data_IF_151215183918
#
_entry.id   IF_151215183918
#
_cell.length_a   1.000
_cell.length_b   1.000
_cell.length_c   1.000
_cell.angle_alpha   90.00
_cell.angle_beta   90.00
_cell.angle_gamma   90.00
#
_symmetry.space_group_name_H-M   'P 1'
#
loop_
_entity.id
_entity.type
_entity.pdbx_description
1 polymer ?
#
# COMPACT_ATOMS: atom_id res chain seq x y z
N UNK A 1 6.80 -10.23 11.70
CA UNK A 1 7.47 -9.74 10.77
C UNK A 1 8.47 -10.35 9.37
N UNK A 2 8.85 -11.59 8.66
CA UNK A 2 9.62 -12.49 8.02
C UNK A 2 8.66 -12.96 7.62
N UNK A 3 7.61 -13.43 7.88
CA UNK A 3 6.36 -13.59 6.51
C UNK A 3 6.14 -12.83 5.85
N UNK A 4 5.51 -11.84 6.42
CA UNK A 4 4.93 -10.34 5.14
C UNK A 4 6.45 -10.16 4.39
N UNK A 5 7.63 -10.35 4.95
CA UNK A 5 8.54 -9.65 3.72
C UNK A 5 8.95 -11.00 2.91
N UNK A 6 8.79 -12.14 3.27
CA UNK A 6 9.04 -13.11 2.30
C UNK A 6 7.80 -13.46 1.00
N UNK A 7 6.39 -12.83 1.54
CA UNK A 7 5.00 -12.91 0.74
C UNK A 7 5.42 -11.83 -0.27
N UNK A 8 6.30 -10.54 0.06
CA UNK A 8 6.60 -9.68 -0.73
C UNK A 8 7.30 -10.01 -1.76
N UNK A 9 8.62 -10.83 -1.21
CA UNK A 9 9.44 -11.26 -2.29
C UNK A 9 9.12 -12.44 -2.83
N UNK A 10 8.36 -13.56 -2.38
CA UNK A 10 7.79 -14.72 -3.26
C UNK A 10 8.83 -15.59 -3.34
N UNK A 11 9.95 -15.23 -2.06
CA UNK A 11 11.25 -16.34 -2.57
C UNK A 11 10.94 -17.69 -1.77
N UNK A 12 9.84 -17.80 -1.10
CA UNK A 12 9.30 -18.98 -0.31
C UNK A 12 8.94 -20.04 -1.55
N UNK A 13 8.55 -19.54 -2.80
CA UNK A 13 8.28 -20.71 -3.40
C UNK A 13 6.55 -20.66 -3.79
N UNK A 14 6.05 -22.58 -3.94
CA UNK A 14 4.51 -22.24 -4.03
C UNK A 14 4.34 -22.54 -2.61
N UNK A 15 2.74 -22.02 -2.13
CA UNK A 15 2.44 -22.44 -1.22
C UNK A 15 1.80 -23.98 -0.79
N UNK A 16 2.27 -25.08 0.17
CA UNK A 16 1.52 -26.21 0.50
C UNK A 16 0.22 -26.51 0.16
N UNK A 17 -0.33 -26.04 0.73
CA UNK A 17 -1.94 -25.87 1.52
C UNK A 17 -2.77 -25.41 0.19
N UNK A 18 -2.53 -24.59 -0.83
CA UNK A 18 -3.09 -23.43 -1.80
C UNK A 18 -2.23 -23.96 -2.89
N UNK A 19 -1.31 -24.35 -3.49
CA UNK A 19 -0.64 -24.78 -4.29
C UNK A 19 0.03 -23.64 -5.33
N UNK A 20 -1.11 -22.43 -4.92
CA UNK A 20 -0.58 -20.84 -5.00
C UNK A 20 1.16 -20.33 -5.21
N UNK A 21 1.74 -19.47 -5.47
CA UNK A 21 3.47 -18.96 -5.17
C UNK A 21 2.80 -18.10 -3.82
N UNK A 22 3.36 -18.02 -2.79
CA UNK A 22 3.53 -17.70 -1.61
C UNK A 22 4.15 -16.12 -1.97
N UNK A 23 3.24 -15.62 -3.06
CA UNK A 23 3.28 -14.33 -3.31
C UNK A 23 2.06 -13.26 -3.39
N UNK A 24 2.73 -11.65 -2.86
CA UNK A 24 1.56 -11.06 -2.83
C UNK A 24 1.64 -9.98 -4.76
N UNK A 25 2.35 -10.24 -5.47
CA UNK A 25 2.28 -9.95 -6.62
C UNK A 25 0.98 -10.35 -7.68
N UNK A 26 -0.03 -9.50 -7.54
CA UNK A 26 -0.90 -9.79 -8.39
C UNK A 26 -2.47 -9.74 -7.35
N UNK A 27 -1.75 -10.26 -5.91
CA UNK A 27 -3.00 -10.14 -5.10
C UNK A 27 -3.66 -8.69 -4.88
N UNK A 28 -5.37 -8.87 -4.79
CA UNK A 28 -6.30 -7.59 -4.57
C UNK A 28 -6.47 -7.72 -3.49
N UNK A 29 -6.52 -6.27 -3.02
CA UNK A 29 -7.51 -5.89 -1.72
C UNK A 29 -9.10 -5.85 -1.97
N UNK A 30 -9.21 -6.69 -1.47
CA UNK A 30 -10.64 -7.71 -1.69
C UNK A 30 -11.94 -6.72 -0.73
N UNK A 31 -11.10 -6.34 -0.12
CA UNK A 31 -11.80 -5.72 1.38
C UNK A 31 -11.52 -4.40 1.94
N UNK A 32 -12.61 -3.26 1.36
CA UNK A 32 -11.93 -2.08 1.66
C UNK A 32 -13.61 -1.22 2.64
N UNK A 33 -13.31 -0.45 3.89
CA UNK A 33 -13.77 0.02 4.47
C UNK A 33 -12.99 1.57 4.93
N UNK A 34 -14.01 2.65 4.13
CA UNK A 34 -13.63 4.08 4.35
C UNK A 34 -13.67 4.24 6.02
N UNK A 35 -12.67 5.33 6.17
CA UNK A 35 -12.35 5.36 7.75
C UNK A 35 -12.48 4.34 8.27
N UNK A 36 -11.42 2.71 7.94
CA UNK A 36 -11.38 2.19 8.90
C UNK A 36 -9.84 1.08 8.53
N UNK A 37 -10.34 0.76 7.62
CA UNK A 37 -8.93 0.01 6.91
C UNK A 37 -9.14 -0.33 5.44
N UNK A 38 -7.96 -1.03 4.86
CA UNK A 38 -8.03 -1.48 3.79
C UNK A 38 -7.60 -2.93 3.69
N UNK A 39 -7.69 -4.25 3.10
CA UNK A 39 -7.48 -5.66 3.94
C UNK A 39 -7.43 -6.09 1.97
N UNK A 40 -5.84 -6.84 2.06
CA UNK A 40 -5.09 -7.55 1.05
C UNK A 40 -4.50 -9.02 1.91
N UNK A 41 -3.94 -9.68 0.97
CA UNK A 41 -3.28 -10.76 0.92
C UNK A 41 -3.66 -11.74 1.11
N UNK A 42 -5.06 -12.37 0.47
CA UNK A 42 -5.45 -13.15 0.18
C UNK A 42 -5.04 -13.81 -1.58
N UNK A 43 -3.69 -13.83 -1.75
CA UNK A 43 -3.47 -14.82 -2.79
C UNK A 43 -3.65 -15.90 -3.75
N UNK A 44 -4.65 -16.65 -2.71
CA UNK A 44 -5.27 -17.61 -3.16
C UNK A 44 -6.67 -17.72 -4.45
N UNK A 45 -7.81 -17.27 -2.92
CA UNK A 45 -8.92 -17.21 -3.89
C UNK A 45 -9.00 -15.74 -3.66
N UNK A 46 -8.59 -14.72 -3.75
CA UNK A 46 -8.77 -13.84 -3.76
C UNK A 46 -10.36 -12.78 -3.46
N UNK A 47 -10.56 -13.70 -2.07
CA UNK A 47 -11.81 -12.60 -1.77
C UNK A 47 -12.40 -13.15 -0.03
N UNK A 48 -10.84 -13.25 0.35
CA UNK A 48 -10.26 -13.33 1.79
C UNK A 48 -10.68 -14.89 2.57
N UNK A 49 -11.00 -15.79 1.66
CA UNK A 49 -11.70 -17.19 2.24
C UNK A 49 -10.15 -17.80 2.24
N UNK A 50 -9.01 -17.35 1.73
CA UNK A 50 -7.92 -17.74 1.60
C UNK A 50 -6.70 -17.05 2.21
N UNK A 51 -5.72 -17.81 1.58
CA UNK A 51 -4.00 -17.58 1.80
C UNK A 51 -3.70 -18.04 3.10
N UNK A 52 -2.28 -18.55 2.63
CA UNK A 52 -1.19 -19.38 4.09
C UNK A 52 -0.40 -18.76 4.21
N UNK A 53 0.07 -19.07 5.10
CA UNK A 53 1.70 -18.40 5.86
C UNK A 53 2.68 -19.03 5.31
N UNK A 54 4.32 -18.75 5.28
CA UNK A 54 5.94 -19.26 5.18
C UNK A 54 5.69 -20.63 6.01
N UNK A 55 4.86 -20.68 7.34
CA UNK A 55 5.47 -21.06 8.24
C UNK A 55 4.26 -22.47 8.20
N UNK A 56 3.04 -22.56 7.01
CA UNK A 56 2.32 -23.78 6.49
C UNK A 56 0.67 -22.37 6.68
N UNK A 57 -0.33 -23.40 6.91
CA UNK A 57 -1.72 -22.59 6.47
C UNK A 57 -1.76 -21.25 7.58
N UNK A 58 -1.94 -21.61 8.90
CA UNK A 58 -1.94 -20.76 10.23
C UNK A 58 -0.50 -20.95 10.82
N UNK A 59 -0.24 -19.25 11.66
CA UNK A 59 0.85 -19.44 12.41
C UNK A 59 0.07 -18.88 13.66
N UNK A 60 0.59 -19.09 14.96
CA UNK A 60 0.34 -17.97 16.22
C UNK A 60 0.47 -16.46 16.38
N UNK A 61 -0.37 -15.88 16.84
CA UNK A 61 -0.20 -14.77 17.54
C UNK A 61 1.12 -14.25 18.27
N UNK A 62 2.05 -13.47 17.28
CA UNK A 62 3.44 -13.18 17.80
C UNK A 62 3.60 -12.30 18.73
N UNK A 63 3.19 -11.65 19.09
CA UNK A 63 2.23 -10.28 20.26
C UNK A 63 1.39 -9.34 20.44
N UNK A 64 1.09 -8.94 21.15
CA UNK A 64 -0.12 -7.24 20.98
C UNK A 64 0.71 -6.22 21.75
N UNK A 65 2.05 -5.83 21.67
CA UNK A 65 3.22 -5.15 22.02
C UNK A 65 2.41 -3.86 21.89
N UNK A 66 2.21 -3.26 20.47
CA UNK A 66 1.71 -2.04 19.72
C UNK A 66 0.20 -1.84 19.83
N UNK A 67 -0.50 -0.75 19.89
CA UNK A 67 -1.64 -0.69 19.58
C UNK A 67 -2.19 -0.45 18.28
N UNK A 68 -3.65 -0.26 17.98
CA UNK A 68 -4.20 0.52 17.04
C UNK A 68 -4.59 2.08 16.93
N UNK A 69 -2.92 2.81 17.26
CA UNK A 69 -3.30 4.49 17.62
C UNK A 69 -3.32 5.51 16.54
N UNK A 70 -3.12 4.89 15.58
CA UNK A 70 -2.61 6.06 14.00
C UNK A 70 -3.17 5.39 12.78
N UNK A 71 -3.42 6.28 12.23
CA UNK A 71 -3.78 5.59 10.49
C UNK A 71 -2.57 5.39 9.98
N UNK A 72 -2.33 3.71 8.84
CA UNK A 72 -1.02 4.15 8.67
C UNK A 72 -0.06 2.95 9.14
N UNK A 73 -0.43 1.68 10.37
CA UNK A 73 -0.51 0.53 10.87
C UNK A 73 -0.89 -0.39 10.21
N UNK A 74 0.34 -1.22 9.57
CA UNK A 74 -0.26 -2.88 9.03
C UNK A 74 -0.14 -3.81 10.40
N UNK A 75 -0.96 -4.37 10.22
CA UNK A 75 -1.67 -5.38 10.63
C UNK A 75 -2.28 -6.78 10.13
N UNK A 76 -2.19 -8.09 11.17
CA UNK A 76 -2.95 -9.13 10.60
C UNK A 76 -4.14 -9.41 10.32
N UNK A 77 -5.28 -10.24 9.41
CA UNK A 77 -6.27 -10.53 9.70
C UNK A 77 -5.95 -11.81 9.85
N UNK A 78 -7.22 -12.26 10.57
CA UNK A 78 -7.19 -13.30 11.92
C UNK A 78 -8.90 -13.90 11.67
N UNK A 79 -8.82 -15.03 11.90
CA UNK A 79 -10.36 -15.45 12.10
C UNK A 79 -11.13 -15.96 13.32
N UNK A 80 -9.90 -15.55 14.51
CA UNK A 80 -9.51 -15.96 15.59
C UNK A 80 -8.27 -15.81 16.31
N UNK A 81 -7.75 -15.86 17.10
CA UNK A 81 -6.28 -16.19 18.23
C UNK A 81 -5.71 -17.52 17.13
N UNK A 82 -4.60 -16.86 16.87
CA UNK A 82 -3.39 -17.80 16.12
C UNK A 82 -4.18 -18.38 14.98
N UNK A 83 -4.76 -17.43 14.25
CA UNK A 83 -5.32 -17.97 12.97
C UNK A 83 -4.92 -17.09 12.14
N UNK A 84 -3.48 -16.46 12.06
CA UNK A 84 -2.60 -15.41 11.09
C UNK A 84 -2.23 -16.12 10.21
N UNK A 85 -2.18 -16.00 8.41
CA UNK A 85 -1.83 -16.53 7.25
C UNK A 85 -1.07 -15.47 6.52
N UNK A 86 -1.62 -15.17 5.45
CA UNK A 86 -1.16 -13.97 4.60
C UNK A 86 -1.67 -12.59 4.28
N UNK A 87 -3.00 -12.85 4.59
CA UNK A 87 -4.23 -11.74 4.73
C UNK A 87 -3.00 -10.67 5.93
N UNK A 88 -3.85 -9.41 5.66
CA UNK A 88 -3.47 -8.31 6.28
C UNK A 88 -4.22 -6.63 6.08
N UNK A 89 -4.09 -5.97 6.94
CA UNK A 89 -4.79 -4.47 6.34
C UNK A 89 -3.77 -3.60 7.21
N UNK A 90 -4.64 -2.02 6.29
CA UNK A 90 -3.53 -1.06 6.66
C UNK A 90 -4.94 -0.26 6.92
N UNK A 91 -4.77 0.41 8.41
CA UNK A 91 -5.44 1.06 9.27
C UNK A 91 -5.37 2.25 8.25
N UNK A 92 -6.40 3.45 8.07
CA UNK A 92 -6.77 4.37 7.60
C UNK A 92 -7.14 5.42 8.93
N UNK A 93 -7.69 5.35 10.23
CA UNK A 93 -7.74 6.05 11.60
C UNK A 93 -6.79 5.21 12.28
N UNK A 94 -7.16 5.71 13.72
CA UNK A 94 -7.24 4.55 14.89
C UNK A 94 -8.18 3.83 15.30
N UNK A 95 -7.97 2.57 15.28
CA UNK A 95 -8.85 1.62 15.39
C UNK A 95 -8.68 0.39 16.65
N UNK A 96 -8.69 1.48 17.86
CA UNK A 96 -8.34 0.60 19.26
C UNK A 96 -8.59 -0.98 19.54
N UNK A 97 -10.51 -0.64 19.01
CA UNK A 97 -11.18 -2.02 19.24
C UNK A 97 -10.70 -3.38 18.81
N UNK A 98 -9.15 -3.36 17.81
CA UNK A 98 -8.59 -4.46 17.16
C UNK A 98 -7.36 -5.02 18.47
N UNK A 99 -7.51 -3.77 19.05
CA UNK A 99 -6.12 -4.17 20.21
C UNK A 99 -6.17 -5.37 21.01
N UNK A 100 -5.59 -5.99 20.81
CA UNK A 100 -4.97 -7.09 21.59
C UNK A 100 -5.47 -8.37 20.67
N UNK A 101 -6.19 -8.15 19.73
CA UNK A 101 -7.06 -9.02 18.54
C UNK A 101 -5.74 -9.28 17.42
N UNK A 102 -5.55 -8.49 17.16
CA UNK A 102 -4.57 -8.79 15.51
C UNK A 102 -3.58 -7.78 16.28
N UNK A 103 -2.73 -8.40 15.22
CA UNK A 103 -0.51 -8.45 15.36
C UNK A 103 -0.42 -6.83 14.57
N UNK A 104 -0.13 -5.95 15.32
CA UNK A 104 0.15 -5.14 14.41
C UNK A 104 1.89 -5.09 14.14
N UNK A 105 2.81 -5.29 13.24
CA UNK A 105 3.73 -5.90 12.59
C UNK A 105 4.48 -4.72 11.88
N UNK A 106 3.82 -3.65 11.22
CA UNK A 106 4.54 -2.51 10.82
C UNK A 106 3.90 -1.33 10.76
N UNK A 107 4.35 -0.50 9.65
CA UNK A 107 3.51 1.03 9.25
C UNK A 107 3.83 1.03 8.31
N UNK A 108 3.23 2.33 7.55
CA UNK A 108 3.29 2.70 6.08
C UNK A 108 4.46 3.79 6.35
N UNK A 109 5.29 4.43 5.91
CA UNK A 109 6.83 4.92 5.67
C UNK A 109 6.71 6.01 5.09
N UNK A 110 6.39 5.60 3.71
CA UNK A 110 5.91 6.12 2.39
C UNK A 110 4.67 5.89 1.68
N UNK A 111 3.78 7.00 0.69
CA UNK A 111 3.19 6.33 0.16
C UNK A 111 1.40 6.37 0.82
N UNK A 112 1.59 6.91 1.83
CA UNK A 112 0.44 6.97 2.50
C UNK A 112 -1.07 7.71 1.65
N UNK A 113 -0.48 8.69 0.83
CA UNK A 113 -2.01 9.12 -0.16
C UNK A 113 -2.31 7.99 -1.02
N UNK A 114 -1.35 6.82 -1.38
CA UNK A 114 -2.29 5.51 -2.01
C UNK A 114 -2.98 5.36 -1.22
N UNK A 115 -2.80 4.70 -0.15
CA UNK A 115 -3.38 4.10 0.87
C UNK A 115 -4.77 4.83 0.29
N UNK A 116 -4.86 5.99 1.01
CA UNK A 116 -5.53 7.14 0.94
C UNK A 116 -6.95 6.94 -0.31
N UNK A 117 -6.14 6.85 -1.86
CA UNK A 117 -6.34 6.61 -2.74
C UNK A 117 -7.42 5.14 -2.65
N UNK A 118 -6.75 4.23 -2.43
CA UNK A 118 -7.34 3.27 -2.27
C UNK A 118 -8.79 2.61 -1.05
N UNK A 119 -8.61 3.74 -0.02
CA UNK A 119 -9.63 3.55 0.96
C UNK A 119 -10.85 4.83 0.02
N UNK A 120 -11.00 5.32 -0.54
CA UNK A 120 -11.84 6.28 -1.07
C UNK A 120 -12.25 5.64 -2.52
N UNK A 121 -12.04 4.44 -3.06
CA UNK A 121 -12.47 3.97 -3.76
C UNK A 121 -13.89 3.50 -3.76
N UNK A 122 -14.87 3.29 -5.18
CA UNK A 122 -16.10 3.05 -5.21
C UNK A 122 -16.09 1.35 -4.33
N UNK A 123 -17.15 1.22 -3.45
CA UNK A 123 -17.54 -0.11 -3.12
C UNK A 123 -18.69 -0.69 -3.27
N UNK A 124 -18.92 -2.05 -3.55
CA UNK A 124 -20.26 -3.09 -3.42
C UNK A 124 -20.02 -3.01 -2.14
N UNK A 125 -20.96 -3.35 -1.07
CA UNK A 125 -20.57 -3.43 0.32
C UNK A 125 -19.23 -3.03 0.76
N UNK A 126 -18.38 -3.99 0.98
CA UNK A 126 -17.06 -3.96 1.14
C UNK A 126 -15.56 -4.71 0.32
N UNK A 127 -16.07 -4.55 -0.87
CA UNK A 127 -15.97 -4.95 -2.23
C UNK A 127 -15.48 -3.88 -2.99
N UNK A 128 -14.04 -3.70 -3.47
CA UNK A 128 -14.19 -2.45 -4.12
C UNK A 128 -14.68 -2.94 -5.32
N UNK A 129 -15.45 -1.88 -6.21
CA UNK A 129 -15.94 -1.87 -7.24
C UNK A 129 -15.11 -2.14 -8.68
N UNK A 130 -13.85 -1.25 -8.70
CA UNK A 130 -12.79 -1.89 -9.36
C UNK A 130 -11.95 -2.27 -8.86
N UNK A 131 -10.92 -3.36 -9.46
CA UNK A 131 -9.76 -4.04 -9.33
C UNK A 131 -8.73 -3.11 -8.43
N UNK A 132 -8.51 -3.42 -7.73
CA UNK A 132 -7.08 -3.35 -6.56
C UNK A 132 -6.48 -3.98 -5.98
N UNK A 133 -5.18 -3.73 -7.01
CA UNK A 133 -4.56 -5.18 -7.30
C UNK A 133 -3.13 -4.74 -6.54
N UNK A 134 -2.26 -5.31 -5.88
CA UNK A 134 -0.40 -5.17 -5.66
C UNK A 134 0.16 -5.43 -7.12
N UNK A 135 0.42 -4.39 -8.03
CA UNK A 135 0.76 -4.77 -9.60
C UNK A 135 2.20 -5.55 -9.10
N UNK A 136 3.18 -4.57 -8.17
CA UNK A 136 4.48 -4.85 -7.98
C UNK A 136 4.92 -5.26 -6.72
N UNK A 137 5.71 -5.78 -6.17
CA UNK A 137 6.13 -6.10 -4.89
C UNK A 137 7.26 -6.93 -4.36
N UNK A 138 7.92 -6.14 -3.56
CA UNK A 138 9.47 -6.79 -3.14
C UNK A 138 9.76 -6.10 -1.73
N UNK A 139 11.19 -6.62 -1.28
CA UNK A 139 11.78 -5.45 -0.50
C UNK A 139 13.25 -4.64 -0.81
N UNK A 140 12.93 -3.44 -0.26
CA UNK A 140 14.74 -2.71 -0.59
C UNK A 140 15.14 -2.72 0.54
N UNK A 141 16.47 -3.25 0.00
CA UNK A 141 17.56 -3.06 0.76
C UNK A 141 18.32 -1.92 1.24
N UNK A 142 19.11 -1.53 2.12
CA UNK A 142 19.86 -0.67 2.49
C UNK A 142 20.70 -0.15 1.60
N UNK A 143 20.99 1.25 0.85
CA UNK A 143 20.89 1.93 0.02
C UNK A 143 20.19 1.77 -1.46
N UNK A 144 19.13 1.33 -1.60
CA UNK A 144 17.92 1.15 -2.67
C UNK A 144 17.61 2.20 -2.82
N UNK A 145 17.11 2.85 -3.59
CA UNK A 145 16.52 4.20 -4.22
C UNK A 145 14.93 3.97 -3.74
N UNK A 146 14.21 4.32 -2.84
CA UNK A 146 13.00 4.58 -2.57
C UNK A 146 11.94 3.81 -3.61
N UNK A 147 12.00 4.58 -4.79
CA UNK A 147 10.85 4.12 -6.36
C UNK A 147 9.93 4.72 -6.27
N UNK A 148 9.97 5.98 -5.38
CA UNK A 148 8.44 6.45 -5.16
C UNK A 148 8.13 7.34 -6.01
N UNK A 149 8.86 7.67 -7.00
CA UNK A 149 8.33 9.28 -7.94
C UNK A 149 7.46 8.25 -9.48
N UNK A 150 6.96 8.87 -9.95
CA UNK A 150 6.09 8.20 -10.91
C UNK A 150 7.04 7.96 -11.98
N UNK A 151 6.74 6.74 -12.33
CA UNK A 151 7.19 5.51 -13.45
C UNK A 151 6.11 5.66 -14.46
N UNK A 152 5.57 7.05 -15.24
CA UNK A 152 4.83 7.40 -16.09
C UNK A 152 6.23 7.78 -17.54
N UNK A 153 7.37 7.61 -16.99
CA UNK A 153 7.90 8.50 -18.38
C UNK A 153 8.20 10.16 -18.95
N UNK A 154 7.70 10.30 -17.76
CA UNK A 154 7.60 11.95 -17.57
C UNK A 154 8.69 12.70 -17.16
N UNK A 155 9.66 11.80 -16.48
CA UNK A 155 11.04 12.21 -16.11
C UNK A 155 10.98 12.91 -14.82
N UNK A 156 9.23 13.28 -14.32
CA UNK A 156 9.41 13.57 -13.17
C UNK A 156 9.93 13.05 -11.86
N UNK A 157 10.99 13.58 -11.14
CA UNK A 157 12.01 12.96 -10.08
C UNK A 157 10.93 13.25 -8.41
N UNK A 158 9.83 13.92 -8.59
CA UNK A 158 9.02 14.27 -7.19
C UNK A 158 8.12 13.18 -6.81
N UNK A 159 7.93 12.63 -5.72
CA UNK A 159 7.26 12.06 -4.99
C UNK A 159 5.53 12.40 -5.35
N UNK A 160 4.65 11.70 -5.47
CA UNK A 160 3.19 12.09 -5.84
C UNK A 160 2.84 12.74 -4.73
N UNK A 161 3.03 12.98 -3.65
CA UNK A 161 2.18 13.21 -2.04
C UNK A 161 3.51 14.19 -1.92
N UNK A 162 3.65 15.02 -1.50
CA UNK A 162 4.19 16.34 -0.55
C UNK A 162 5.15 15.72 0.61
N UNK A 163 3.83 14.98 1.39
CA UNK A 163 4.45 14.77 2.49
C UNK A 163 5.75 13.48 2.47
N UNK A 164 5.46 12.72 1.26
CA UNK A 164 6.64 11.83 0.91
C UNK A 164 7.74 12.50 0.36
N UNK A 165 8.45 13.70 0.38
CA UNK A 165 9.66 14.26 -0.03
C UNK A 165 10.44 14.66 1.39
N UNK A 166 11.74 14.52 0.75
CA UNK A 166 12.85 15.14 1.88
C UNK A 166 12.48 16.80 1.75
N UNK A 167 11.90 17.27 1.14
CA UNK A 167 12.10 19.02 1.13
C UNK A 167 10.85 19.33 2.42
N UNK A 168 11.43 20.40 3.30
CA UNK A 168 10.47 20.80 4.44
C UNK A 168 9.54 21.92 3.80
N UNK A 169 8.42 21.60 3.75
CA UNK A 169 7.24 21.77 3.28
C UNK A 169 6.60 23.68 3.97
N UNK A 170 7.71 23.80 4.57
CA UNK A 170 7.51 25.41 5.01
C UNK A 170 8.47 26.18 4.12
N UNK A 171 9.51 25.48 3.37
CA UNK A 171 10.57 26.08 2.68
C UNK A 171 10.00 26.35 1.05
N UNK A 172 8.76 27.67 1.00
CA UNK A 172 7.76 27.65 0.09
C UNK A 172 8.98 28.03 -0.81
N UNK A 173 9.95 28.73 -1.28
CA UNK A 173 10.59 28.73 -2.09
C UNK A 173 11.33 27.98 -3.17
N UNK A 174 11.96 26.44 -2.01
CA UNK A 174 11.80 25.06 -2.61
C UNK A 174 10.39 24.37 -3.36
N UNK A 175 9.28 24.98 -2.67
CA UNK A 175 8.14 24.20 -3.01
C UNK A 175 7.38 24.85 -4.12
N UNK A 176 7.50 26.27 -4.16
CA UNK A 176 7.60 26.97 -5.60
C UNK A 176 8.34 26.53 -6.97
N UNK A 177 9.44 25.96 -6.76
CA UNK A 177 10.60 25.71 -7.72
C UNK A 177 9.82 24.54 -8.24
N UNK A 178 9.66 23.21 -7.00
CA UNK A 178 9.27 21.91 -7.47
C UNK A 178 7.94 22.33 -8.23
N UNK A 179 6.91 22.55 -7.76
CA UNK A 179 5.09 23.23 -8.38
C UNK A 179 5.82 23.95 -10.09
N UNK A 180 6.60 24.52 -10.18
CA UNK A 180 6.71 25.02 -11.43
C UNK A 180 7.29 23.96 -12.08
N UNK A 181 8.44 23.08 -11.79
CA UNK A 181 9.13 21.90 -12.62
C UNK A 181 7.68 21.04 -13.19
N UNK A 182 7.46 20.61 -11.98
CA UNK A 182 5.96 19.59 -12.41
C UNK A 182 5.03 20.56 -13.52
N UNK A 183 4.60 21.75 -13.14
CA UNK A 183 3.98 22.82 -13.89
C UNK A 183 4.22 22.63 -15.75
N UNK A 184 5.36 22.75 -15.69
CA UNK A 184 6.44 22.38 -16.97
C UNK A 184 6.40 21.31 -17.42
N UNK A 185 6.43 19.91 -16.79
CA UNK A 185 6.23 18.77 -17.24
C UNK A 185 5.02 18.66 -17.72
N UNK A 186 3.58 18.99 -16.85
CA UNK A 186 2.59 18.73 -17.67
C UNK A 186 2.06 19.86 -18.68
N UNK A 187 2.48 21.14 -18.91
CA UNK A 187 2.54 21.95 -20.01
C UNK A 187 3.43 21.18 -21.61
N UNK A 188 4.12 20.16 -20.97
CA UNK A 188 4.83 19.26 -22.18
C UNK A 188 3.83 18.55 -23.06
N UNK A 189 3.38 17.74 -21.91
CA UNK A 189 2.21 16.80 -21.93
C UNK A 189 1.01 17.64 -22.85
N UNK A 190 0.68 18.59 -22.76
CA UNK A 190 -0.43 19.21 -22.49
C UNK A 190 -0.46 19.63 -24.31
N UNK A 191 0.43 20.12 -24.60
CA UNK A 191 0.99 20.64 -26.31
C UNK A 191 1.29 19.45 -26.87
N UNK A 192 1.58 18.27 -26.60
CA UNK A 192 1.78 16.78 -27.10
C UNK A 192 0.04 16.14 -27.08
N UNK A 193 -1.03 17.01 -26.83
CA UNK A 193 -1.85 16.93 -26.74
C UNK A 193 -2.78 15.28 -26.11
N UNK A 194 -1.88 14.88 -24.89
CA UNK A 194 -1.97 14.06 -23.75
C UNK A 194 -2.25 14.85 -22.34
N UNK A 195 -3.45 15.00 -22.29
CA UNK A 195 -4.62 15.84 -21.17
C UNK A 195 -4.37 14.74 -20.27
N UNK A 196 -4.93 13.58 -20.21
CA UNK A 196 -4.73 12.70 -19.17
C UNK A 196 -3.42 12.93 -18.24
N UNK A 197 -2.29 12.87 -18.68
CA UNK A 197 -0.85 13.19 -18.21
C UNK A 197 -0.84 14.63 -17.68
N UNK A 198 -0.89 15.29 -18.40
CA UNK A 198 -1.08 16.73 -18.41
C UNK A 198 -1.73 17.00 -17.15
N UNK A 199 -3.10 16.79 -17.19
CA UNK A 199 -3.94 16.90 -15.65
C UNK A 199 -3.42 16.48 -14.59
N UNK A 200 -2.61 15.51 -14.51
CA UNK A 200 -2.29 14.32 -13.34
C UNK A 200 -1.09 15.82 -12.75
N UNK A 201 -0.14 16.13 -13.81
CA UNK A 201 1.02 16.96 -13.61
C UNK A 201 0.39 18.63 -12.99
N UNK A 202 -0.73 19.04 -13.38
CA UNK A 202 -0.77 19.87 -12.81
C UNK A 202 -1.56 20.04 -11.64
N UNK A 203 -2.45 18.33 -11.15
CA UNK A 203 -3.26 17.93 -9.92
C UNK A 203 -1.86 17.83 -9.30
N UNK A 204 -1.13 17.47 -9.31
CA UNK A 204 0.58 17.40 -8.91
C UNK A 204 0.75 18.72 -8.19
N UNK A 205 1.05 19.56 -8.86
CA UNK A 205 1.62 20.78 -8.81
C UNK A 205 0.48 21.71 -7.88
N UNK A 206 -0.75 21.29 -7.62
CA UNK A 206 -1.22 21.86 -6.65
C UNK A 206 -1.33 21.22 -5.41
N UNK A 207 -1.21 20.14 -5.47
CA UNK A 207 -0.96 19.43 -3.86
C UNK A 207 0.15 20.04 -2.85
#
# INVERSE_FOLDING_TARGET
AENFRALCTGEKGTGPTTGKPLHYKGCPFHRIIKQFMVQGGDFSNQNGTGGESIYGEKFEDENFHYKHDKPGLLSMANAGPGTNGSQFFITTVPTSHLDGKHVVFGQVIKGMGVVKILENVEVNGENPAKLCVIAECGELKEGDDWGIVPQDGSGDTYPDFPEDSDVDLKDVDKIVAIAEDIKNIGNTFFKSQNWAVAAKKYSKSLR
#
